data_IF_527572343961
#
_entry.id   IF_527572343961
#
_cell.length_a   1.000
_cell.length_b   1.000
_cell.length_c   1.000
_cell.angle_alpha   90.00
_cell.angle_beta   90.00
_cell.angle_gamma   90.00
#
_symmetry.space_group_name_H-M   'P 1'
#
loop_
_entity.id
_entity.type
_entity.pdbx_description
1 polymer ?
#
# COMPACT_ATOMS: atom_id res chain seq x y z
N UNK A 1 19.44 7.65 14.57
CA UNK A 1 19.02 6.88 14.99
C UNK A 1 19.04 5.82 13.71
N UNK A 2 19.59 4.57 13.49
CA UNK A 2 19.33 3.64 12.11
C UNK A 2 18.27 3.14 12.32
N UNK A 3 17.57 2.56 11.27
CA UNK A 3 16.28 1.66 11.13
C UNK A 3 16.73 -0.07 10.95
N UNK A 4 16.66 -0.42 11.42
CA UNK A 4 17.41 -2.23 11.25
C UNK A 4 16.67 -2.62 10.89
N UNK A 5 15.34 -2.44 10.80
CA UNK A 5 14.30 -3.80 9.57
C UNK A 5 13.02 -3.06 9.55
N UNK A 6 13.53 -3.33 7.67
CA UNK A 6 12.34 -2.69 6.72
C UNK A 6 11.43 -4.08 6.31
N UNK A 7 10.09 -4.02 5.93
CA UNK A 7 9.57 -5.19 5.24
C UNK A 7 8.60 -4.64 4.01
N UNK A 8 8.28 -5.21 3.17
CA UNK A 8 7.23 -4.82 1.91
C UNK A 8 8.24 -4.54 0.71
N UNK A 9 7.46 -3.84 -0.11
CA UNK A 9 7.99 -3.04 -1.10
C UNK A 9 8.43 -4.00 -2.17
N UNK A 10 7.51 -5.50 -2.24
CA UNK A 10 7.75 -6.20 -3.75
C UNK A 10 6.96 -5.83 -4.49
N UNK A 11 5.57 -4.75 -3.96
CA UNK A 11 4.47 -4.89 -5.19
C UNK A 11 4.17 -3.74 -5.91
N UNK A 12 3.89 -3.53 -7.00
CA UNK A 12 3.92 -2.46 -8.08
C UNK A 12 2.14 -2.46 -8.34
N UNK A 13 1.66 -1.00 -8.01
CA UNK A 13 0.36 -0.69 -8.18
C UNK A 13 0.11 -0.16 -9.66
N UNK A 14 1.19 -0.34 -10.51
CA UNK A 14 1.10 -0.21 -12.36
C UNK A 14 1.02 -1.50 -13.04
N UNK A 15 1.58 -2.31 -12.28
CA UNK A 15 2.08 -3.51 -13.37
C UNK A 15 1.02 -4.97 -12.65
N UNK A 16 0.10 -4.78 -11.59
CA UNK A 16 -0.74 -5.65 -10.83
C UNK A 16 -2.18 -4.95 -11.00
N UNK A 17 -2.86 -5.11 -12.38
CA UNK A 17 -4.33 -4.31 -12.24
C UNK A 17 -5.17 -5.22 -11.43
N UNK A 18 -5.13 -6.53 -11.05
CA UNK A 18 -5.82 -7.38 -10.71
C UNK A 18 -6.24 -7.00 -9.22
N UNK A 19 -4.97 -6.52 -8.49
CA UNK A 19 -5.20 -6.36 -6.87
C UNK A 19 -5.21 -4.71 -6.89
N UNK A 20 -5.15 -3.64 -7.48
CA UNK A 20 -4.31 -2.35 -7.14
C UNK A 20 -4.98 -1.26 -8.11
N UNK A 21 -5.74 -0.37 -7.58
CA UNK A 21 -6.29 1.05 -8.37
C UNK A 21 -4.80 1.66 -8.96
N UNK A 22 -4.50 2.17 -9.99
CA UNK A 22 -3.31 3.01 -10.57
C UNK A 22 -3.37 4.48 -11.36
N UNK A 23 -3.75 5.48 -10.73
CA UNK A 23 -3.73 6.78 -11.84
C UNK A 23 -2.78 6.60 -12.72
N UNK A 24 -2.16 5.97 -12.16
CA UNK A 24 -0.73 6.39 -14.17
C UNK A 24 -1.45 5.63 -14.99
N UNK A 25 -2.05 4.26 -15.07
CA UNK A 25 -2.27 3.05 -15.82
C UNK A 25 -3.69 4.01 -15.87
N UNK A 26 -4.95 4.27 -15.31
CA UNK A 26 -6.33 4.09 -15.46
C UNK A 26 -6.87 5.48 -15.33
N UNK A 27 -5.85 6.65 -15.26
CA UNK A 27 -6.64 8.06 -14.77
C UNK A 27 -7.64 8.16 -13.72
N UNK A 28 -8.34 8.86 -14.15
CA UNK A 28 -9.42 9.00 -12.80
C UNK A 28 -10.39 7.65 -12.29
N UNK A 29 -9.27 7.16 -11.34
CA UNK A 29 -9.81 5.57 -10.83
C UNK A 29 -10.27 5.75 -9.46
N UNK A 30 -10.33 4.54 -8.57
CA UNK A 30 -10.26 4.77 -6.83
C UNK A 30 -9.33 4.75 -6.24
N UNK A 31 -9.51 4.65 -5.17
CA UNK A 31 -8.50 4.96 -4.05
C UNK A 31 -8.64 3.73 -3.47
N UNK A 32 -6.92 2.93 -2.86
CA UNK A 32 -6.88 2.13 -1.79
C UNK A 32 -5.84 3.33 -0.28
N UNK A 33 -6.13 2.47 0.96
CA UNK A 33 -5.47 3.09 1.95
C UNK A 33 -4.36 2.19 2.73
N UNK A 34 -3.62 2.56 3.14
CA UNK A 34 -2.62 1.70 4.47
C UNK A 34 -3.07 2.34 5.55
N UNK A 35 -3.92 1.16 6.40
CA UNK A 35 -3.89 1.53 8.02
C UNK A 35 -2.79 1.10 8.81
N UNK A 36 -3.03 1.62 9.64
CA UNK A 36 -2.34 1.07 10.93
C UNK A 36 -3.06 1.57 12.54
N UNK A 37 -2.62 0.55 13.64
CA UNK A 37 -3.41 1.20 14.71
C UNK A 37 -3.42 0.36 15.89
N UNK A 38 -3.37 0.49 17.16
CA UNK A 38 -3.02 -0.38 18.53
C UNK A 38 -4.45 -0.78 18.68
N UNK A 39 -4.52 -1.74 18.97
CA UNK A 39 -5.93 -2.30 19.29
C UNK A 39 -6.02 -1.78 20.89
N UNK A 40 -7.29 -2.00 21.61
CA UNK A 40 -7.82 -1.77 22.51
C UNK A 40 -8.34 -2.93 23.31
N UNK A 41 -7.08 -4.15 23.36
CA UNK A 41 -7.34 -5.32 24.28
C UNK A 41 -5.86 -4.95 25.25
N UNK A 42 -6.25 -5.43 26.49
CA UNK A 42 -5.33 -5.01 27.64
C UNK A 42 -4.71 -5.83 27.35
#
# INVERSE_FOLDING_TARGET
>A
VVISEVYGGGLCTYQDAARFYSYRRDGATGRMATLIWITADR
#
